data_IF_264783057136
#
_entry.id   IF_264783057136
#
_cell.length_a   1.000
_cell.length_b   1.000
_cell.length_c   1.000
_cell.angle_alpha   90.00
_cell.angle_beta   90.00
_cell.angle_gamma   90.00
#
_symmetry.space_group_name_H-M   'P 1'
#
loop_
_entity.id
_entity.type
_entity.pdbx_description
1 polymer ?
#
# COMPACT_ATOMS: atom_id res chain seq x y z
N UNK A 1 -19.62 -0.68 22.88
CA UNK A 1 -18.23 -1.64 22.19
C UNK A 1 -18.63 -1.62 20.82
N UNK A 2 -19.24 -2.42 20.10
CA UNK A 2 -19.27 -2.40 19.11
C UNK A 2 -19.65 -1.79 17.71
N UNK A 3 -20.88 -0.98 18.32
CA UNK A 3 -21.39 0.33 17.51
C UNK A 3 -20.23 1.31 17.47
N UNK A 4 -19.71 1.30 18.24
CA UNK A 4 -17.94 2.32 17.90
C UNK A 4 -17.10 2.02 17.55
N UNK A 5 -16.85 0.45 17.43
CA UNK A 5 -16.03 0.16 16.90
C UNK A 5 -16.37 0.22 15.54
N UNK A 6 -17.22 -0.14 14.65
CA UNK A 6 -18.09 0.17 13.42
C UNK A 6 -18.02 1.69 13.48
N UNK A 7 -18.53 2.64 13.50
CA UNK A 7 -18.29 4.40 13.62
C UNK A 7 -17.03 4.29 13.19
N UNK A 8 -16.36 3.70 14.49
CA UNK A 8 -14.73 4.09 13.81
C UNK A 8 -14.22 3.49 12.57
N UNK A 9 -14.65 2.50 12.44
CA UNK A 9 -14.20 1.82 10.86
C UNK A 9 -15.04 2.66 9.92
N UNK A 10 -16.30 3.05 10.25
CA UNK A 10 -16.86 3.82 9.40
C UNK A 10 -16.14 5.21 8.80
N UNK A 11 -15.88 5.76 10.08
CA UNK A 11 -14.98 6.82 10.19
C UNK A 11 -13.48 6.72 9.38
N UNK A 12 -12.69 5.40 9.12
CA UNK A 12 -11.66 5.48 8.47
C UNK A 12 -11.96 4.86 7.44
N UNK A 13 -13.29 4.92 6.63
CA UNK A 13 -13.34 4.24 5.57
C UNK A 13 -13.50 2.71 4.96
N UNK A 14 -13.26 2.19 6.35
CA UNK A 14 -13.56 0.74 6.12
C UNK A 14 -14.82 0.16 5.73
N UNK A 15 -15.26 0.47 6.07
CA UNK A 15 -17.14 -0.48 6.60
C UNK A 15 -18.04 1.62 5.97
N UNK A 16 -18.86 0.50 5.16
CA UNK A 16 -20.56 1.98 5.21
C UNK A 16 -21.63 0.69 5.85
N UNK A 17 -22.30 2.14 6.75
CA UNK A 17 -23.14 1.82 7.31
C UNK A 17 -24.41 1.68 6.46
N UNK A 18 -25.32 0.62 6.38
CA UNK A 18 -26.50 0.55 5.70
C UNK A 18 -27.34 0.76 7.10
N UNK A 19 -29.05 1.28 6.63
CA UNK A 19 -29.70 1.17 7.38
C UNK A 19 -30.43 0.31 7.28
N UNK A 20 -30.59 -0.35 8.69
CA UNK A 20 -31.50 -1.40 8.97
C UNK A 20 -31.08 -2.87 8.57
N UNK A 21 -29.81 -2.46 7.64
CA UNK A 21 -29.06 -3.98 7.31
C UNK A 21 -27.66 -4.01 8.45
N UNK A 22 -27.51 -3.19 8.52
CA UNK A 22 -25.94 -3.33 9.89
C UNK A 22 -24.64 -2.65 8.67
N UNK A 23 -23.18 -2.95 8.76
CA UNK A 23 -21.74 -2.52 8.29
C UNK A 23 -22.01 -3.74 7.32
N UNK A 24 -21.76 -3.03 6.19
CA UNK A 24 -20.23 -3.65 4.90
C UNK A 24 -19.44 -3.43 4.99
N UNK A 25 -18.76 -4.18 4.38
CA UNK A 25 -16.67 -3.95 3.86
C UNK A 25 -17.28 -2.97 2.86
N UNK A 26 -16.25 -1.44 2.81
CA UNK A 26 -16.83 -0.71 2.04
C UNK A 26 -15.89 -1.19 0.53
N UNK A 27 -16.22 -0.85 -0.65
CA UNK A 27 -15.80 -0.80 -1.71
C UNK A 27 -15.26 0.42 -2.56
N UNK A 28 -14.28 0.31 -3.22
CA UNK A 28 -13.66 1.52 -3.60
C UNK A 28 -14.21 1.41 -4.98
N UNK A 29 -14.27 2.78 -5.24
CA UNK A 29 -14.17 2.98 -6.87
C UNK A 29 -13.08 3.28 -8.16
N UNK A 30 -13.41 3.47 -8.61
CA UNK A 30 -12.04 3.87 -9.93
C UNK A 30 -11.55 5.75 -9.37
N UNK A 31 -12.74 6.05 -9.04
CA UNK A 31 -12.42 7.19 -8.83
C UNK A 31 -11.83 7.93 -7.30
N UNK A 32 -12.15 6.55 -6.33
CA UNK A 32 -12.03 6.69 -4.79
C UNK A 32 -10.32 6.59 -4.96
N UNK A 33 -9.77 5.64 -5.88
CA UNK A 33 -8.66 4.73 -5.96
C UNK A 33 -7.77 5.78 -6.43
N UNK A 34 -8.19 6.63 -7.54
CA UNK A 34 -7.32 7.61 -8.02
C UNK A 34 -6.98 9.19 -7.19
N UNK A 35 -8.30 9.49 -6.56
CA UNK A 35 -8.59 10.30 -5.37
C UNK A 35 -7.03 10.00 -4.33
N UNK A 36 -7.06 9.04 -3.46
CA UNK A 36 -6.48 8.35 -2.80
C UNK A 36 -4.79 8.21 -3.05
N UNK A 37 -4.72 7.31 -4.29
CA UNK A 37 -3.47 7.87 -4.85
C UNK A 37 -2.63 8.94 -5.10
N UNK A 38 -3.07 9.41 -5.51
CA UNK A 38 -3.31 10.97 -5.90
C UNK A 38 -2.73 11.71 -4.88
N UNK A 39 -2.81 11.48 -3.24
CA UNK A 39 -2.27 12.30 -2.46
C UNK A 39 -1.27 10.99 -1.54
N UNK A 40 -1.58 9.75 -1.70
CA UNK A 40 -0.53 9.24 -1.52
C UNK A 40 0.70 8.89 -1.81
N UNK A 41 0.69 9.07 -3.59
CA UNK A 41 1.95 9.89 -4.05
C UNK A 41 2.85 11.13 -3.61
N UNK A 42 2.05 11.55 -3.50
CA UNK A 42 2.65 13.14 -2.90
C UNK A 42 2.83 12.97 -1.66
N UNK A 43 2.63 12.19 -0.86
CA UNK A 43 2.80 12.22 0.47
C UNK A 43 4.31 11.07 1.04
N UNK A 44 4.26 10.18 -0.20
CA UNK A 44 5.07 9.16 -0.57
C UNK A 44 6.83 10.22 -0.56
N UNK A 45 6.59 11.19 -1.44
CA UNK A 45 7.29 11.52 -1.86
C UNK A 45 8.20 12.68 -1.02
N UNK A 46 7.27 13.08 -0.26
CA UNK A 46 7.91 14.12 1.08
C UNK A 46 8.45 12.74 2.14
N UNK A 47 8.02 11.90 2.30
CA UNK A 47 8.42 10.96 3.34
C UNK A 47 9.74 10.21 2.56
N UNK A 48 9.94 9.87 0.93
CA UNK A 48 11.76 9.28 0.70
C UNK A 48 12.22 10.91 0.23
N UNK A 49 11.91 12.06 0.33
CA UNK A 49 12.81 12.96 0.29
C UNK A 49 13.37 13.15 1.68
N UNK A 50 12.62 12.87 2.97
CA UNK A 50 13.33 13.53 3.96
C UNK A 50 13.76 11.82 4.46
N UNK A 51 13.89 10.55 4.31
CA UNK A 51 14.29 9.25 4.28
C UNK A 51 15.83 9.87 3.88
N UNK A 52 15.79 9.58 2.70
CA UNK A 52 17.51 9.77 1.56
C UNK A 52 18.02 10.90 2.54
N UNK A 53 17.82 11.77 3.35
CA UNK A 53 18.15 12.90 4.32
C UNK A 53 18.24 12.00 5.55
N UNK A 54 17.66 11.54 6.27
CA UNK A 54 17.37 11.15 7.79
C UNK A 54 17.89 9.96 7.87
N UNK A 55 17.99 8.84 7.19
CA UNK A 55 17.81 7.65 7.51
C UNK A 55 19.38 7.40 8.27
N UNK A 56 19.12 6.67 9.58
CA UNK A 56 20.38 6.23 9.94
C UNK A 56 20.94 4.54 8.93
N UNK A 57 21.67 4.87 9.87
CA UNK A 57 22.70 3.43 8.72
C UNK A 57 22.08 2.01 9.85
N UNK A 58 21.62 2.02 10.93
CA UNK A 58 20.59 1.05 11.40
C UNK A 58 19.29 0.80 10.83
N UNK A 59 18.59 1.93 10.56
CA UNK A 59 17.80 1.81 9.83
C UNK A 59 17.72 1.63 8.44
N UNK A 60 18.80 1.72 7.49
CA UNK A 60 19.16 1.65 6.46
C UNK A 60 19.67 -0.27 6.28
N UNK A 61 20.00 -0.42 7.11
CA UNK A 61 20.45 -1.90 7.72
C UNK A 61 19.16 -2.76 8.03
N UNK A 62 17.80 -2.45 8.74
CA UNK A 62 16.36 -2.85 8.68
C UNK A 62 16.03 -2.69 7.25
N UNK A 63 16.45 -1.69 6.84
CA UNK A 63 15.55 -1.68 5.20
C UNK A 63 15.91 -2.03 4.18
N UNK A 64 17.05 -2.93 4.47
CA UNK A 64 17.61 -4.23 3.35
C UNK A 64 17.02 -5.83 3.95
N UNK A 65 16.83 -5.43 5.43
CA UNK A 65 16.67 -7.03 5.71
C UNK A 65 14.97 -7.10 5.18
N UNK A 66 14.35 -5.68 5.55
CA UNK A 66 12.83 -5.85 4.89
C UNK A 66 12.72 -6.42 3.82
N UNK A 67 13.33 -5.82 2.95
CA UNK A 67 13.68 -6.40 1.73
C UNK A 67 13.85 -7.62 1.45
N UNK A 68 14.69 -8.21 1.95
CA UNK A 68 14.54 -9.63 1.95
C UNK A 68 13.56 -10.57 2.38
N UNK A 69 13.17 -10.23 3.30
CA UNK A 69 12.10 -10.92 4.15
C UNK A 69 11.28 -10.96 3.07
N UNK A 70 10.88 -9.62 2.21
CA UNK A 70 9.80 -9.61 1.20
C UNK A 70 9.95 -10.66 -0.06
N UNK A 71 11.69 -11.10 -0.45
CA UNK A 71 11.85 -12.07 -1.56
C UNK A 71 11.39 -13.15 -0.70
N UNK A 72 11.77 -13.36 0.51
CA UNK A 72 12.06 -14.59 0.61
C UNK A 72 10.22 -15.38 1.21
N UNK A 73 9.73 -14.31 1.37
CA UNK A 73 8.07 -14.49 1.82
C UNK A 73 7.40 -14.92 0.14
N UNK A 74 8.15 -14.52 -0.56
CA UNK A 74 7.47 -14.18 -1.87
C UNK A 74 7.52 -15.90 -2.32
N UNK A 75 8.66 -16.88 -1.85
CA UNK A 75 8.67 -17.75 -2.48
C UNK A 75 7.70 -19.11 -1.60
N UNK A 76 7.14 -18.80 -0.25
CA UNK A 76 6.38 -19.35 0.44
C UNK A 76 4.94 -19.55 -0.10
N UNK A 77 4.49 -18.43 -0.55
CA UNK A 77 3.32 -18.45 -1.41
C UNK A 77 2.25 -18.20 -0.48
N UNK A 78 2.15 -17.08 0.43
CA UNK A 78 1.46 -16.95 1.58
C UNK A 78 1.57 -15.06 1.36
N UNK A 79 -0.09 -15.13 0.98
CA UNK A 79 -0.09 -13.75 0.45
C UNK A 79 -0.25 -13.06 1.27
N UNK A 80 -1.07 -13.42 2.72
CA UNK A 80 -0.94 -12.63 3.43
C UNK A 80 0.17 -11.73 4.27
N UNK A 81 0.86 -13.05 4.15
CA UNK A 81 2.07 -12.63 4.93
C UNK A 81 3.33 -11.59 4.23
N UNK A 82 3.23 -11.83 2.38
CA UNK A 82 3.91 -11.17 1.42
C UNK A 82 3.32 -10.07 1.69
N UNK A 83 2.04 -9.66 2.11
CA UNK A 83 1.05 -8.70 1.87
C UNK A 83 1.77 -7.68 3.42
N UNK A 84 2.02 -8.33 4.45
CA UNK A 84 2.56 -7.98 5.87
C UNK A 84 3.93 -7.50 5.67
N UNK A 85 5.04 -8.25 4.79
CA UNK A 85 6.59 -7.77 5.04
C UNK A 85 6.51 -6.50 3.91
N UNK A 86 5.60 -6.71 2.85
CA UNK A 86 5.25 -5.19 2.02
C UNK A 86 5.31 -4.45 2.97
N UNK A 87 4.24 -3.93 3.81
CA UNK A 87 3.79 -3.06 4.83
C UNK A 87 4.95 -2.92 5.66
N UNK A 88 5.34 -3.87 6.02
CA UNK A 88 6.80 -3.66 7.08
C UNK A 88 7.88 -2.77 6.15
N UNK A 89 8.06 -3.28 5.36
CA UNK A 89 9.51 -2.17 4.27
C UNK A 89 9.28 -1.21 4.07
N UNK A 90 7.72 -0.73 3.74
CA UNK A 90 7.54 0.85 3.37
C UNK A 90 7.51 1.23 4.77
N UNK A 91 7.05 1.24 6.19
CA UNK A 91 6.48 1.71 7.34
C UNK A 91 8.40 2.02 7.77
N UNK A 92 9.54 1.52 7.44
CA UNK A 92 10.90 1.99 7.93
C UNK A 92 11.16 3.23 7.19
N UNK A 93 10.56 3.29 5.78
CA UNK A 93 11.14 4.45 4.84
C UNK A 93 10.01 5.87 5.76
N UNK A 94 8.70 5.37 6.22
CA UNK A 94 8.36 6.12 6.62
C UNK A 94 8.51 7.20 8.40
N UNK A 95 9.00 5.63 9.16
CA UNK A 95 9.76 5.85 10.20
C UNK A 95 11.17 7.42 10.03
N UNK A 96 11.61 6.21 9.18
CA UNK A 96 13.04 7.39 8.79
C UNK A 96 12.98 8.88 8.22
N UNK A 97 11.34 9.22 7.63
CA UNK A 97 11.47 10.84 7.23
C UNK A 97 11.13 11.36 8.88
N UNK A 98 10.92 10.93 10.10
CA UNK A 98 10.96 11.57 11.62
C UNK A 98 10.11 12.81 11.14
N UNK A 99 8.45 12.36 10.87
CA UNK A 99 7.22 13.21 10.26
C UNK A 99 6.07 12.31 11.64
N UNK A 100 5.56 12.19 12.56
CA UNK A 100 4.82 11.02 12.78
C UNK A 100 3.46 11.63 12.22
N UNK A 101 3.49 12.72 11.88
CA UNK A 101 1.71 13.38 11.18
C UNK A 101 1.72 12.84 10.15
N UNK A 102 3.03 12.79 9.66
CA UNK A 102 3.04 12.28 7.54
C UNK A 102 2.67 10.71 7.45
N UNK A 103 3.70 10.30 8.81
CA UNK A 103 3.38 8.24 9.04
C UNK A 103 1.83 8.18 9.18
N UNK A 104 1.10 9.08 10.41
CA UNK A 104 -0.44 8.49 11.14
C UNK A 104 -1.33 8.06 9.25
N UNK A 105 -1.01 9.65 8.17
CA UNK A 105 -1.70 9.83 7.33
C UNK A 105 -1.48 8.80 6.36
N UNK A 106 -0.32 8.30 5.91
CA UNK A 106 0.05 7.43 5.01
C UNK A 106 -0.73 6.41 5.75
N UNK A 107 0.01 5.82 7.09
CA UNK A 107 -0.87 4.24 7.21
C UNK A 107 -2.06 4.26 6.83
N UNK A 108 -2.86 5.30 7.39
CA UNK A 108 -4.51 5.17 7.35
C UNK A 108 -4.99 5.01 5.34
N UNK A 109 -4.35 5.62 5.13
CA UNK A 109 -4.19 5.89 3.35
C UNK A 109 -4.19 4.01 2.68
N UNK A 110 -2.92 3.64 3.42
CA UNK A 110 -2.47 2.05 3.17
C UNK A 110 -3.52 0.70 3.81
N UNK A 111 -3.96 1.80 5.16
CA UNK A 111 -5.07 0.80 5.30
C UNK A 111 -6.12 -0.25 4.46
N UNK A 112 -6.94 1.61 4.08
CA UNK A 112 -7.72 1.85 3.18
C UNK A 112 -7.54 0.70 1.95
N UNK A 113 -6.30 0.40 1.62
CA UNK A 113 -5.67 -0.23 0.18
C UNK A 113 -5.13 -1.87 0.54
N UNK A 114 -5.71 -2.25 1.46
CA UNK A 114 -5.28 -3.77 2.17
C UNK A 114 -5.30 -4.81 1.33
N UNK A 115 -6.92 -4.44 1.34
CA UNK A 115 -7.53 -5.69 0.29
C UNK A 115 -7.12 -5.67 -0.91
N UNK A 116 -6.85 -4.35 -1.73
CA UNK A 116 -6.27 -4.60 -3.18
C UNK A 116 -5.09 -5.12 -3.05
N UNK A 117 -4.12 -4.71 -2.33
CA UNK A 117 -2.87 -5.09 -2.09
C UNK A 117 -2.74 -6.85 -2.50
N UNK A 118 -3.92 -6.98 -1.32
CA UNK A 118 -3.40 -9.00 -1.69
C UNK A 118 -3.85 -9.51 -2.92
N UNK A 119 -4.89 -8.63 -3.34
CA UNK A 119 -5.39 -9.09 -4.49
C UNK A 119 -4.19 -8.41 -5.91
N UNK A 120 -3.36 -7.86 -5.76
CA UNK A 120 -2.18 -7.01 -6.38
C UNK A 120 -1.26 -8.21 -6.08
N UNK A 121 -1.34 -9.02 -5.29
CA UNK A 121 0.10 -10.05 -5.01
C UNK A 121 -0.34 -11.43 -5.39
N UNK A 122 -1.46 -11.48 -6.12
CA UNK A 122 -2.09 -13.00 -6.98
C UNK A 122 -0.99 -12.89 -8.21
N UNK A 123 -0.22 -11.89 -8.55
CA UNK A 123 0.18 -12.62 -9.94
C UNK A 123 1.37 -12.20 -9.66
N UNK A 124 2.69 -13.66 -10.40
CA UNK A 124 3.48 -13.79 -10.25
C UNK A 124 4.53 -12.41 -10.92
N UNK A 125 4.53 -12.01 -11.91
CA UNK A 125 5.00 -10.98 -12.87
C UNK A 125 5.13 -10.21 -11.55
N UNK A 126 4.29 -9.12 -10.64
CA UNK A 126 4.30 -8.43 -9.81
C UNK A 126 4.62 -8.69 -8.92
N UNK A 127 5.01 -9.62 -8.37
CA UNK A 127 5.96 -10.22 -6.98
C UNK A 127 7.51 -10.25 -7.49
N UNK A 128 7.72 -10.19 -8.74
CA UNK A 128 8.75 -10.53 -8.80
C UNK A 128 9.24 -9.11 -9.24
N UNK A 129 8.53 -8.05 -10.10
CA UNK A 129 9.03 -6.45 -10.01
C UNK A 129 9.08 -5.81 -8.93
N UNK A 130 7.95 -6.27 -8.03
CA UNK A 130 8.21 -5.53 -6.29
C UNK A 130 9.68 -5.54 -5.78
N UNK A 131 10.33 -7.00 -5.50
CA UNK A 131 11.59 -7.89 -5.20
C UNK A 131 12.50 -6.45 -5.93
N UNK A 132 12.23 -6.50 -7.22
CA UNK A 132 13.03 -5.44 -7.98
C UNK A 132 13.19 -3.69 -7.59
N UNK A 133 12.02 -3.67 -7.56
CA UNK A 133 11.73 -1.99 -6.88
C UNK A 133 11.96 -2.17 -5.94
N UNK A 134 12.19 -2.52 -4.71
CA UNK A 134 12.49 -2.57 -3.25
C UNK A 134 13.98 -2.73 -2.88
N UNK A 135 14.75 -3.47 -3.84
CA UNK A 135 15.79 -3.38 -4.22
C UNK A 135 16.20 -1.89 -4.25
N UNK A 136 16.37 -1.67 -5.61
CA UNK A 136 16.51 -0.53 -6.45
C UNK A 136 15.87 0.99 -5.18
N UNK A 137 14.76 0.98 -4.60
CA UNK A 137 14.90 1.71 -3.84
C UNK A 137 15.66 2.10 -2.22
N UNK A 138 15.39 0.64 -2.02
CA UNK A 138 16.85 0.72 -1.18
C UNK A 138 18.12 1.40 -1.21
N UNK A 139 18.70 0.96 -2.67
CA UNK A 139 19.86 1.50 -3.32
C UNK A 139 20.06 3.04 -3.11
N UNK A 140 18.47 3.32 -4.17
CA UNK A 140 18.53 4.90 -4.33
C UNK A 140 18.77 5.55 -2.58
N UNK A 141 17.80 5.40 -1.80
CA UNK A 141 17.58 6.29 -0.30
C UNK A 141 19.50 5.75 -0.07
N UNK A 142 19.83 5.01 0.33
CA UNK A 142 21.24 5.13 0.33
C UNK A 142 22.33 5.90 -0.30
N UNK A 143 22.12 5.76 -1.53
CA UNK A 143 22.86 6.80 -2.12
C UNK A 143 22.48 8.45 -2.13
N UNK A 144 21.38 8.58 -1.28
CA UNK A 144 20.50 9.90 -1.13
C UNK A 144 20.01 10.38 -2.44
N UNK A 145 20.24 9.09 -3.46
CA UNK A 145 19.31 10.08 -4.47
C UNK A 145 17.72 9.73 -4.19
N UNK A 146 17.21 11.25 -4.71
CA UNK A 146 15.97 11.79 -4.18
C UNK A 146 14.56 11.42 -5.56
N UNK A 147 15.25 11.62 -6.35
CA UNK A 147 14.47 11.59 -7.63
C UNK A 147 14.75 10.16 -8.34
N UNK A 148 15.77 9.79 -7.97
CA UNK A 148 15.16 8.41 -8.37
C UNK A 148 14.70 7.33 -7.52
N UNK A 149 14.72 7.81 -6.43
CA UNK A 149 14.32 7.04 -5.12
C UNK A 149 12.65 7.58 -5.50
N UNK A 150 11.64 8.19 -5.66
CA UNK A 150 10.45 9.09 -5.83
C UNK A 150 10.02 8.11 -7.28
N UNK A 151 11.03 8.31 -8.63
CA UNK A 151 10.48 7.77 -9.07
C UNK A 151 9.83 5.93 -8.90
N UNK A 152 11.16 5.73 -8.72
CA UNK A 152 10.65 4.03 -8.45
C UNK A 152 9.54 4.01 -7.89
N UNK A 153 9.46 5.14 -6.57
CA UNK A 153 7.75 4.91 -5.62
C UNK A 153 6.77 5.27 -6.25
N UNK A 154 6.64 6.21 -7.30
CA UNK A 154 5.83 6.35 -8.51
C UNK A 154 5.22 5.41 -8.75
N UNK A 155 6.46 4.46 -9.73
CA UNK A 155 6.11 3.71 -10.40
C UNK A 155 5.52 2.43 -9.84
N UNK A 156 5.82 2.06 -8.90
CA UNK A 156 5.77 1.31 -8.02
C UNK A 156 3.98 1.53 -7.53
N UNK A 157 3.50 2.99 -7.45
CA UNK A 157 2.10 2.99 -6.79
C UNK A 157 1.09 3.00 -8.25
N UNK A 158 2.03 3.55 -9.32
CA UNK A 158 1.62 3.46 -10.82
C UNK A 158 1.02 1.81 -11.27
N UNK A 159 1.88 1.28 -10.87
CA UNK A 159 1.79 -0.56 -11.37
C UNK A 159 0.66 -1.05 -10.53
N UNK A 160 0.68 -0.93 -8.94
CA UNK A 160 -0.36 -0.82 -7.97
C UNK A 160 -1.76 -0.70 -8.62
N UNK A 161 -1.67 0.74 -9.02
CA UNK A 161 -3.30 0.90 -9.56
C UNK A 161 -3.93 0.68 -10.60
N UNK A 162 -2.69 0.35 -11.52
CA UNK A 162 -3.50 -0.56 -12.86
C UNK A 162 -3.81 -1.80 -12.32
N UNK A 163 -3.33 -2.53 -11.70
CA UNK A 163 -3.80 -3.60 -11.40
C UNK A 163 -5.39 -3.81 -10.19
N UNK A 164 -5.34 -2.54 -9.69
CA UNK A 164 -6.58 -2.83 -8.91
C UNK A 164 -7.89 -2.34 -9.57
N UNK A 165 -7.66 -1.26 -10.44
CA UNK A 165 -8.52 -0.81 -11.86
C UNK A 165 -8.69 -2.08 -12.07
N UNK A 166 -7.81 -3.25 -12.89
CA UNK A 166 -8.64 -4.41 -13.46
C UNK A 166 -9.55 -5.36 -12.27
N UNK A 167 -9.01 -5.32 -10.94
CA UNK A 167 -10.22 -5.87 -9.74
C UNK A 167 -11.34 -4.99 -9.50
N UNK A 168 -11.30 -3.81 -9.76
CA UNK A 168 -12.77 -3.37 -9.42
C UNK A 168 -13.48 -3.46 -10.83
N UNK A 169 -13.01 -3.45 -12.03
CA UNK A 169 -13.55 -3.90 -13.58
C UNK A 169 -14.43 -5.21 -13.05
N UNK A 170 -13.70 -6.02 -12.99
CA UNK A 170 -13.93 -7.54 -12.85
C UNK A 170 -15.23 -7.27 -11.56
N UNK A 171 -14.91 -6.47 -10.84
CA UNK A 171 -16.08 -6.99 -9.38
C UNK A 171 -17.19 -6.53 -10.00
N UNK A 172 -17.26 -5.33 -10.75
CA UNK A 172 -18.70 -4.60 -11.35
C UNK A 172 -19.05 -6.09 -12.07
N UNK A 173 -18.76 -6.23 -13.20
CA UNK A 173 -19.10 -7.14 -14.11
C UNK A 173 -19.88 -8.31 -13.49
N UNK A 174 -19.06 -8.79 -12.68
CA UNK A 174 -19.82 -9.90 -11.92
C UNK A 174 -20.82 -9.41 -11.37
N UNK A 175 -20.98 -8.32 -10.67
CA UNK A 175 -22.12 -7.87 -9.87
C UNK A 175 -23.03 -7.33 -10.90
N UNK A 176 -23.00 -7.06 -11.99
CA UNK A 176 -24.27 -6.79 -13.18
C UNK A 176 -24.47 -8.13 -13.28
N UNK A 177 -23.74 -9.31 -13.78
CA UNK A 177 -24.02 -10.36 -14.59
C UNK A 177 -25.48 -11.10 -13.33
N UNK A 178 -24.87 -11.25 -12.04
CA UNK A 178 -25.91 -11.32 -11.49
C UNK A 178 -27.26 -10.84 -10.85
N UNK A 179 -26.94 -9.41 -11.04
CA UNK A 179 -28.58 -8.28 -11.34
C UNK A 179 -29.25 -8.99 -12.52
N UNK A 180 -28.58 -9.71 -13.57
CA UNK A 180 -29.47 -9.72 -14.71
C UNK A 180 -30.38 -11.51 -14.70
N UNK A 181 -29.46 -12.43 -13.86
CA UNK A 181 -30.19 -13.64 -13.52
C UNK A 181 -31.76 -13.41 -12.51
#
# INVERSE_FOLDING_TARGET
PVREAMRKLEQEGLVVMIPRRGAQVASITEKDLNDVLEVRIALENVAIEKACKLITEDELGRLWVAAKEFEKTKAEGNLVLLAETDVAFHEIIYQASDNKRLNQVLNNLREQMYRYRVEYLKEEQTRNLLVSEHEELVKAIREGDVQKAQDISFHHLENQRKAIIRTIRAENEAKEAEKKE
#
